data_IF_377692192399
#
_entry.id   IF_377692192399
#
_cell.length_a   1.000
_cell.length_b   1.000
_cell.length_c   1.000
_cell.angle_alpha   90.00
_cell.angle_beta   90.00
_cell.angle_gamma   90.00
#
_symmetry.space_group_name_H-M   'P 1'
#
loop_
_entity.id
_entity.type
_entity.pdbx_description
1 polymer ?
#
# COMPACT_ATOMS: atom_id res chain seq x y z
N UNK A 1 3.61 -6.10 26.36
CA UNK A 1 3.22 -4.41 27.13
C UNK A 1 3.24 -3.55 26.02
N UNK A 2 3.43 -3.47 24.78
CA UNK A 2 3.19 -2.46 23.63
C UNK A 2 1.72 -2.30 23.15
N UNK A 3 1.03 -1.04 22.86
CA UNK A 3 -0.02 -1.11 21.90
C UNK A 3 -0.19 -0.44 20.69
N UNK A 4 -1.08 -1.06 19.82
CA UNK A 4 -0.88 -1.25 18.71
C UNK A 4 -2.54 -1.42 18.19
N UNK A 5 -2.77 -0.75 16.79
CA UNK A 5 -3.88 -0.94 16.25
C UNK A 5 -3.78 -2.74 15.56
N UNK A 6 -5.11 -2.94 15.77
CA UNK A 6 -5.40 -4.43 15.68
C UNK A 6 -6.65 -5.02 14.92
N UNK A 7 -6.70 -5.44 13.46
CA UNK A 7 -8.15 -5.79 12.68
C UNK A 7 -8.78 -6.73 13.65
N UNK A 8 -10.03 -6.69 13.98
CA UNK A 8 -10.61 -7.29 15.38
C UNK A 8 -12.05 -8.02 14.38
N UNK A 9 -12.58 -8.86 15.08
CA UNK A 9 -13.93 -8.81 14.74
C UNK A 9 -14.62 -8.41 16.12
N UNK A 10 -16.28 -8.38 16.14
CA UNK A 10 -17.32 -8.16 17.06
C UNK A 10 -16.88 -8.98 18.19
N UNK A 11 -16.43 -9.83 18.22
CA UNK A 11 -15.56 -10.91 19.86
C UNK A 11 -14.42 -10.41 20.32
N UNK A 12 -13.64 -9.29 19.86
CA UNK A 12 -12.16 -8.80 19.84
C UNK A 12 -11.27 -9.80 19.26
N UNK A 13 -11.97 -10.87 18.41
CA UNK A 13 -10.87 -11.87 18.02
C UNK A 13 -10.09 -11.36 16.88
N UNK A 14 -9.23 -12.09 16.29
CA UNK A 14 -8.39 -11.19 15.21
C UNK A 14 -8.71 -11.56 13.73
N UNK A 15 -9.30 -10.65 13.23
CA UNK A 15 -9.76 -11.64 11.79
C UNK A 15 -8.71 -11.61 10.68
N UNK A 16 -9.36 -12.26 9.87
CA UNK A 16 -8.44 -12.68 8.87
C UNK A 16 -8.11 -11.59 7.89
N UNK A 17 -6.65 -11.80 7.28
CA UNK A 17 -6.72 -10.67 6.35
C UNK A 17 -6.86 -10.82 4.71
N UNK A 18 -6.83 -10.30 3.59
CA UNK A 18 -6.37 -10.73 2.64
C UNK A 18 -5.94 -9.37 2.06
N UNK A 19 -4.42 -9.55 1.06
CA UNK A 19 -3.56 -8.53 -0.06
C UNK A 19 -3.14 -9.47 -1.11
N UNK A 20 -3.16 -8.77 -2.01
CA UNK A 20 -2.17 -9.27 -3.18
C UNK A 20 -0.59 -9.03 -2.54
N UNK A 21 -0.48 -8.46 -1.58
CA UNK A 21 0.95 -7.63 -1.19
C UNK A 21 1.09 -8.35 0.06
N UNK A 22 2.02 -9.57 0.06
CA UNK A 22 2.27 -10.00 1.34
C UNK A 22 2.91 -9.61 2.29
N UNK A 23 3.86 -8.70 2.12
CA UNK A 23 4.09 -7.41 2.98
C UNK A 23 3.10 -6.54 3.88
N UNK A 24 1.91 -6.40 3.35
CA UNK A 24 0.56 -5.76 3.83
C UNK A 24 -0.67 -6.50 3.86
N UNK A 25 -0.31 -7.75 4.07
CA UNK A 25 -1.14 -9.05 4.69
C UNK A 25 -1.07 -9.45 6.11
N UNK A 26 -1.04 -8.38 7.05
CA UNK A 26 -1.02 -8.11 8.48
C UNK A 26 -2.47 -7.83 8.89
N UNK A 27 -2.56 -8.52 10.66
CA UNK A 27 -4.10 -7.57 10.74
C UNK A 27 -3.62 -6.77 11.98
N UNK A 28 -2.09 -6.65 11.78
CA UNK A 28 -1.70 -5.47 12.66
C UNK A 28 -0.86 -4.85 12.21
N UNK A 29 -0.42 -3.55 12.81
CA UNK A 29 0.91 -2.90 12.80
C UNK A 29 2.12 -1.89 13.24
N UNK A 30 2.96 -1.63 13.21
CA UNK A 30 3.94 -1.21 14.72
C UNK A 30 3.22 -0.60 15.39
N UNK A 31 3.45 -0.67 16.74
CA UNK A 31 3.07 0.57 17.72
C UNK A 31 3.65 1.98 17.71
N UNK A 32 4.60 2.45 16.91
CA UNK A 32 5.03 3.23 16.16
C UNK A 32 4.15 4.12 15.67
N UNK A 33 3.92 3.62 14.29
CA UNK A 33 2.72 3.92 13.81
C UNK A 33 1.01 4.03 14.33
N UNK A 34 0.82 3.29 15.18
CA UNK A 34 -0.27 3.59 15.65
C UNK A 34 -0.20 5.17 17.17
N UNK A 35 1.40 5.01 17.31
CA UNK A 35 0.88 6.21 18.12
C UNK A 35 1.01 7.54 17.32
N UNK A 36 1.95 7.57 16.45
CA UNK A 36 2.23 8.46 15.44
C UNK A 36 0.20 8.93 14.75
N UNK A 37 -0.03 7.70 14.57
CA UNK A 37 -1.74 8.06 14.24
C UNK A 37 -2.37 9.13 15.67
N UNK A 38 -2.45 8.50 16.62
CA UNK A 38 -3.09 8.68 17.85
C UNK A 38 -2.49 10.24 18.14
N UNK A 39 -1.02 10.66 17.70
CA UNK A 39 -0.88 12.07 18.04
C UNK A 39 -1.09 12.77 16.72
N UNK A 40 -1.92 12.38 15.77
CA UNK A 40 -2.42 12.71 14.15
C UNK A 40 -1.42 13.36 13.42
N UNK A 41 -0.14 12.63 13.52
CA UNK A 41 1.40 12.87 13.08
C UNK A 41 0.96 12.45 11.46
N UNK A 42 0.50 11.18 11.34
CA UNK A 42 0.09 10.26 10.41
C UNK A 42 -1.22 9.88 10.19
N UNK A 43 -1.53 10.32 8.99
CA UNK A 43 -2.67 9.67 8.05
C UNK A 43 -2.78 8.88 7.20
N UNK A 44 -4.28 7.82 7.11
CA UNK A 44 -3.67 6.89 6.66
C UNK A 44 -4.87 6.80 5.58
N UNK A 45 -4.36 6.06 4.57
CA UNK A 45 -5.31 5.74 3.03
C UNK A 45 -5.43 4.60 2.78
N UNK A 46 -6.43 4.06 2.21
CA UNK A 46 -6.74 2.61 2.12
C UNK A 46 -6.82 2.98 0.45
N UNK A 47 -6.56 1.68 -0.30
CA UNK A 47 -6.34 1.30 -1.63
C UNK A 47 -6.68 -0.08 -1.77
N UNK A 48 -7.62 -0.32 -2.70
CA UNK A 48 -8.12 -1.23 -3.56
C UNK A 48 -6.66 -2.57 -4.07
N UNK A 49 -7.08 -3.73 -4.57
CA UNK A 49 -5.83 -4.62 -5.39
C UNK A 49 -5.95 -3.88 -6.59
N UNK A 50 -7.15 -3.73 -6.94
CA UNK A 50 -7.15 -3.03 -8.56
C UNK A 50 -6.46 -1.80 -8.70
N UNK A 51 -6.46 -0.95 -7.82
CA UNK A 51 -5.93 0.63 -7.50
C UNK A 51 -4.91 0.50 -7.68
N UNK A 52 -3.95 -0.64 -7.02
CA UNK A 52 -2.48 -1.36 -6.77
C UNK A 52 -2.25 -1.99 -8.10
N UNK A 53 -2.32 -2.64 -8.73
CA UNK A 53 -2.54 -3.24 -10.36
C UNK A 53 -3.12 -1.68 -11.00
N UNK A 54 -3.67 -1.16 -11.15
CA UNK A 54 -3.37 0.09 -12.34
C UNK A 54 -2.32 0.96 -11.61
N UNK A 55 -1.85 0.93 -10.47
CA UNK A 55 -0.83 2.22 -10.43
C UNK A 55 0.35 1.08 -10.83
N UNK A 56 1.12 0.39 -10.64
CA UNK A 56 2.17 -1.10 -10.84
C UNK A 56 2.23 -0.43 -12.82
N UNK A 57 1.18 -0.81 -13.38
CA UNK A 57 0.94 -0.39 -14.58
C UNK A 57 1.23 0.99 -15.24
N UNK A 58 0.62 1.50 -14.50
CA UNK A 58 0.94 3.38 -14.64
C UNK A 58 2.55 3.61 -14.44
N UNK A 59 2.84 2.63 -13.39
CA UNK A 59 4.65 3.16 -13.18
C UNK A 59 5.72 2.78 -14.04
N UNK A 60 5.44 1.44 -14.33
CA UNK A 60 6.42 0.90 -15.15
C UNK A 60 5.87 1.29 -16.44
N UNK A 61 4.81 2.18 -16.77
CA UNK A 61 4.94 2.29 -18.41
C UNK A 61 5.64 3.74 -18.64
N UNK A 62 5.46 4.57 -17.40
CA UNK A 62 6.00 5.75 -17.13
C UNK A 62 7.81 5.88 -17.36
N UNK A 63 7.82 4.94 -16.10
CA UNK A 63 9.59 5.58 -15.73
C UNK A 63 10.49 3.96 -15.93
N UNK A 64 9.76 2.76 -16.79
CA UNK A 64 10.53 2.12 -16.89
C UNK A 64 10.68 0.99 -15.08
N UNK A 65 10.23 1.53 -14.38
CA UNK A 65 10.46 0.99 -13.06
C UNK A 65 9.62 -0.29 -12.83
N UNK A 66 9.57 -1.37 -12.32
CA UNK A 66 9.09 -2.41 -12.21
C UNK A 66 8.88 -2.70 -10.74
N UNK A 67 8.31 -1.99 -9.50
CA UNK A 67 8.13 -1.27 -8.31
C UNK A 67 7.15 -3.15 -7.89
N UNK A 68 7.44 -3.59 -6.46
CA UNK A 68 6.89 -4.48 -5.93
C UNK A 68 5.36 -4.02 -5.56
N UNK A 69 4.83 -5.06 -4.95
CA UNK A 69 3.23 -4.81 -4.85
C UNK A 69 2.78 -3.76 -3.87
N UNK A 70 3.81 -3.78 -2.64
CA UNK A 70 3.99 -2.68 -1.57
C UNK A 70 3.93 -1.52 -1.94
N UNK A 71 5.43 -0.89 -2.24
CA UNK A 71 5.51 0.54 -2.88
C UNK A 71 4.40 1.00 -4.06
N UNK A 72 3.59 0.41 -4.67
CA UNK A 72 2.16 0.18 -5.53
C UNK A 72 1.01 0.74 -4.59
N UNK A 73 1.12 0.94 -3.23
CA UNK A 73 -0.21 1.14 -2.08
C UNK A 73 0.10 2.40 -2.63
N UNK A 74 1.68 2.72 -2.21
CA UNK A 74 1.65 4.42 -2.14
C UNK A 74 1.55 4.97 -3.19
N UNK A 75 1.76 4.27 -4.69
CA UNK A 75 1.82 5.15 -5.46
C UNK A 75 0.28 5.26 -6.21
N UNK A 76 -0.23 4.60 -5.68
CA UNK A 76 -2.42 4.46 -5.98
C UNK A 76 -2.87 5.56 -5.15
N UNK A 77 -2.53 5.83 -3.79
CA UNK A 77 -2.77 6.57 -2.72
C UNK A 77 -1.79 7.96 -3.84
N UNK A 78 -0.71 8.27 -3.76
CA UNK A 78 -0.29 9.68 -4.34
C UNK A 78 -1.38 10.01 -5.91
N UNK A 79 -1.50 8.95 -6.43
CA UNK A 79 -2.54 8.95 -7.64
C UNK A 79 -4.38 9.49 -7.36
N UNK A 80 -4.38 9.70 -5.60
CA UNK A 80 -5.92 10.09 -5.33
C UNK A 80 -5.63 11.32 -4.71
N UNK A 81 -4.14 11.54 -3.99
CA UNK A 81 -4.30 13.03 -3.29
C UNK A 81 -3.51 13.95 -4.01
N UNK A 82 -2.88 13.53 -4.85
CA UNK A 82 -2.36 14.83 -5.86
C UNK A 82 -3.19 15.23 -6.59
N UNK A 83 -4.00 15.27 -7.16
CA UNK A 83 -5.17 15.95 -7.45
C UNK A 83 -5.56 17.31 -7.15
N UNK A 84 -5.31 16.80 -5.46
CA UNK A 84 -6.29 17.86 -4.58
C UNK A 84 -4.99 19.14 -3.89
N UNK A 85 -3.90 19.00 -4.26
CA UNK A 85 -2.91 19.15 -3.86
C UNK A 85 -2.45 20.31 -4.94
N UNK A 86 -1.12 21.75 -4.54
CA UNK A 86 -1.16 22.60 -5.58
C UNK A 86 0.41 22.05 -6.56
N UNK A 87 0.42 22.56 -7.39
CA UNK A 87 1.44 22.33 -8.24
C UNK A 87 2.66 22.19 -7.87
N UNK A 88 3.05 23.76 -6.57
CA UNK A 88 4.29 23.36 -6.10
C UNK A 88 4.45 22.31 -4.64
N UNK A 89 3.80 21.96 -4.78
CA UNK A 89 3.61 20.54 -3.43
C UNK A 89 4.41 19.56 -3.85
N UNK A 90 5.53 18.94 -2.88
CA UNK A 90 6.33 17.92 -3.29
C UNK A 90 6.75 16.80 -2.49
N UNK A 91 6.13 15.85 -3.45
CA UNK A 91 5.54 14.56 -2.54
C UNK A 91 6.46 13.55 -2.70
N UNK A 92 7.28 13.00 -1.65
CA UNK A 92 8.23 12.05 -1.90
C UNK A 92 7.80 10.59 -1.04
N UNK A 93 7.94 9.54 -2.01
CA UNK A 93 7.80 8.52 -1.42
C UNK A 93 8.58 7.40 -1.65
N UNK A 94 8.97 5.88 -1.18
CA UNK A 94 9.96 4.95 -1.10
C UNK A 94 9.51 4.00 -2.25
N UNK A 95 10.84 3.18 -2.86
CA UNK A 95 10.25 2.88 -4.20
C UNK A 95 11.33 1.08 -3.42
N UNK A 96 10.53 0.84 -2.45
CA UNK A 96 10.94 0.01 -1.46
C UNK A 96 11.06 -1.71 -2.19
N UNK A 97 11.03 -1.54 -3.08
CA UNK A 97 11.49 -3.37 -3.56
C UNK A 97 10.99 -3.25 -5.10
N UNK A 98 11.11 -4.19 -5.91
CA UNK A 98 11.15 -4.57 -7.21
C UNK A 98 9.63 -5.43 -7.31
N UNK A 99 9.07 -6.09 -8.41
CA UNK A 99 8.19 -7.24 -8.69
C UNK A 99 7.98 -8.16 -9.31
N UNK A 100 10.19 -8.71 -9.13
CA UNK A 100 10.67 -9.75 -9.09
C UNK A 100 9.83 -10.98 -8.32
N UNK A 101 9.58 -10.98 -6.89
CA UNK A 101 8.66 -11.87 -5.47
C UNK A 101 7.17 -11.67 -6.27
N UNK A 102 6.61 -11.01 -6.71
CA UNK A 102 5.18 -10.65 -7.25
C UNK A 102 4.95 -11.13 -8.58
N UNK A 103 5.49 -11.43 -9.37
CA UNK A 103 5.06 -12.16 -10.95
C UNK A 103 4.27 -13.14 -11.17
N UNK A 104 4.15 -14.19 -10.60
CA UNK A 104 3.20 -14.75 -10.85
C UNK A 104 1.81 -14.19 -10.17
N UNK A 105 1.89 -13.19 -9.35
CA UNK A 105 0.03 -12.27 -8.61
C UNK A 105 -0.08 -11.84 -10.11
N UNK A 106 1.14 -10.83 -10.92
CA UNK A 106 0.74 -9.36 -11.56
C UNK A 106 0.54 -10.87 -13.24
N UNK A 107 1.41 -12.22 -13.21
CA UNK A 107 0.80 -12.38 -14.85
C UNK A 107 -0.42 -12.78 -14.44
N UNK A 108 -0.69 -13.46 -13.57
CA UNK A 108 -2.48 -14.06 -13.53
C UNK A 108 -3.37 -12.90 -13.64
N UNK A 109 -3.16 -11.85 -12.49
CA UNK A 109 -4.32 -10.39 -12.42
C UNK A 109 -3.99 -10.09 -13.71
N UNK A 110 -2.91 -9.32 -14.13
CA UNK A 110 -2.78 -8.62 -15.47
C UNK A 110 -2.85 -9.30 -16.98
N UNK A 111 -2.56 -10.76 -16.72
CA UNK A 111 -3.51 -11.31 -17.95
C UNK A 111 -1.88 -10.81 -19.16
N UNK A 112 -0.73 -11.01 -18.15
CA UNK A 112 0.46 -10.93 -19.20
C UNK A 112 0.83 -12.34 -19.82
N UNK A 113 0.86 -12.00 -21.25
CA UNK A 113 0.86 -13.82 -21.78
C UNK A 113 3.17 -13.38 -21.85
#
# INVERSE_FOLDING_TARGET
>A
GSKSLLLQDKNGMVSNTTSISAGLDYPSNSPLHSHLKDLGRLSVMSVSDEEVLESFKTVSQLTGLQPSLEPCHSFAAIAKLAPSLSKDHIIATNCCGNALKDMDILSERLKLD
#
